data_IF_282260979712
#
_entry.id   IF_282260979712
#
_cell.length_a   1.000
_cell.length_b   1.000
_cell.length_c   1.000
_cell.angle_alpha   90.00
_cell.angle_beta   90.00
_cell.angle_gamma   90.00
#
_symmetry.space_group_name_H-M   'P 1'
#
loop_
_entity.id
_entity.type
_entity.pdbx_description
1 polymer ?
#
# COMPACT_ATOMS: atom_id res chain seq x y z
N UNK A 1 7.24 -12.55 -8.70
CA UNK A 1 8.50 -11.59 -8.22
C UNK A 1 7.49 -10.17 -7.47
N UNK A 2 8.03 -10.12 -5.99
CA UNK A 2 7.50 -9.14 -5.39
C UNK A 2 7.77 -7.68 -5.97
N UNK A 3 6.83 -7.38 -6.12
CA UNK A 3 6.85 -6.28 -6.34
C UNK A 3 7.27 -4.94 -5.47
N UNK A 4 7.46 -5.35 -4.24
CA UNK A 4 7.62 -4.26 -3.30
C UNK A 4 8.57 -5.16 -2.06
N UNK A 5 9.41 -4.85 -1.05
CA UNK A 5 10.43 -5.18 -0.42
C UNK A 5 9.26 -6.05 0.76
N UNK A 6 10.20 -6.81 0.84
CA UNK A 6 9.37 -7.33 2.40
C UNK A 6 9.46 -6.58 3.56
N UNK A 7 8.48 -6.22 3.60
CA UNK A 7 7.78 -5.63 5.27
C UNK A 7 7.79 -6.14 6.54
N UNK A 8 8.78 -5.90 7.18
CA UNK A 8 8.46 -6.54 8.51
C UNK A 8 7.08 -6.48 9.46
N UNK A 9 6.95 -7.99 10.06
CA UNK A 9 5.46 -7.70 11.07
C UNK A 9 5.10 -6.63 11.40
N UNK A 10 6.17 -6.14 12.21
CA UNK A 10 5.76 -4.93 13.41
C UNK A 10 4.98 -3.59 12.11
N UNK A 11 5.68 -3.04 11.01
CA UNK A 11 5.67 -2.54 10.31
C UNK A 11 3.91 -2.58 9.89
N UNK A 12 3.81 -3.87 9.27
CA UNK A 12 2.96 -4.50 8.93
C UNK A 12 1.33 -3.91 9.44
N UNK A 13 1.46 -4.35 11.06
CA UNK A 13 1.06 -4.49 12.15
C UNK A 13 0.20 -2.74 12.15
N UNK A 14 1.85 -1.44 12.55
CA UNK A 14 1.37 -0.17 12.64
C UNK A 14 0.29 0.20 11.14
N UNK A 15 0.99 -0.45 10.10
CA UNK A 15 -0.18 0.27 8.61
C UNK A 15 -1.31 -0.02 8.70
N UNK A 16 -1.66 -1.38 9.85
CA UNK A 16 -2.71 -1.91 9.65
C UNK A 16 -3.86 -1.09 10.82
N UNK A 17 -2.94 -0.55 12.13
CA UNK A 17 -3.51 0.17 12.87
C UNK A 17 -3.82 1.48 12.30
N UNK A 18 -2.82 2.11 11.60
CA UNK A 18 -2.57 3.79 11.19
C UNK A 18 -4.25 3.94 10.11
N UNK A 19 -4.57 2.57 9.43
CA UNK A 19 -5.42 2.53 8.40
C UNK A 19 -6.86 2.56 8.97
N UNK A 20 -6.90 2.13 10.35
CA UNK A 20 -7.97 2.29 11.42
C UNK A 20 -8.12 3.69 12.12
N UNK A 21 -7.13 3.79 12.06
CA UNK A 21 -7.28 5.14 13.16
C UNK A 21 -6.64 6.70 12.21
N UNK A 22 -6.28 6.85 10.93
CA UNK A 22 -6.33 7.82 10.13
C UNK A 22 -7.04 8.35 9.77
N UNK A 23 -7.89 9.83 10.04
CA UNK A 23 -9.27 9.96 9.13
C UNK A 23 -9.21 10.45 7.66
N UNK A 24 -7.29 10.60 7.22
CA UNK A 24 -7.00 10.79 5.82
C UNK A 24 -7.35 9.26 5.03
N UNK A 25 -8.74 9.31 4.27
CA UNK A 25 -8.79 8.48 3.09
C UNK A 25 -8.37 7.84 2.32
N UNK A 26 -7.62 8.83 1.79
CA UNK A 26 -6.35 8.88 0.93
C UNK A 26 -5.51 8.17 1.50
N UNK A 27 -4.96 8.53 2.75
CA UNK A 27 -3.58 7.59 3.35
C UNK A 27 -3.81 6.23 3.44
N UNK A 28 -5.03 5.85 3.90
CA UNK A 28 -5.53 4.91 4.39
C UNK A 28 -6.03 3.71 2.74
N UNK A 29 -6.45 4.55 1.83
CA UNK A 29 -6.25 3.54 0.66
C UNK A 29 -4.90 3.23 0.21
N UNK A 30 -3.52 4.19 0.67
CA UNK A 30 -2.56 3.86 -0.15
C UNK A 30 -2.09 2.73 1.11
N UNK A 31 -1.85 2.87 2.46
CA UNK A 31 -1.31 1.95 3.04
C UNK A 31 -1.80 0.04 2.62
N UNK A 32 -3.74 0.53 2.27
CA UNK A 32 -4.01 -1.14 1.79
C UNK A 32 -3.72 -1.32 0.65
N UNK A 33 -3.69 -0.46 -0.65
CA UNK A 33 -2.57 -0.85 -1.71
C UNK A 33 -1.14 -1.64 -1.12
N UNK A 34 -0.24 -1.02 -0.05
CA UNK A 34 0.89 -1.67 0.29
C UNK A 34 0.96 -2.80 0.58
N UNK A 35 -0.16 -3.18 1.30
CA UNK A 35 -0.55 -4.81 2.39
C UNK A 35 -0.88 -5.13 1.02
N UNK A 36 -1.85 -5.42 -0.07
CA UNK A 36 -2.30 -6.43 -0.89
C UNK A 36 -1.32 -6.61 -1.93
N UNK A 37 -0.32 -5.47 -2.10
CA UNK A 37 0.93 -5.92 -2.73
C UNK A 37 1.94 -6.78 -2.23
N UNK A 38 1.83 -6.08 -0.95
CA UNK A 38 2.88 -7.23 0.03
C UNK A 38 2.34 -8.79 -0.04
N UNK A 39 1.10 -8.41 -0.36
CA UNK A 39 0.81 -10.43 0.05
C UNK A 39 1.09 -10.92 -1.48
N UNK A 40 1.14 -9.95 -2.21
CA UNK A 40 1.36 -10.77 -3.78
C UNK A 40 0.34 -10.30 -4.47
N UNK A 41 -0.82 -9.50 -4.41
CA UNK A 41 -1.76 -9.02 -5.51
C UNK A 41 -0.51 -8.03 -6.59
N UNK A 42 -1.48 -8.67 -7.71
CA UNK A 42 -0.63 -7.72 -9.00
C UNK A 42 -1.61 -5.72 -9.06
N UNK A 43 -0.71 -5.35 -9.43
CA UNK A 43 -1.17 -3.49 -9.67
C UNK A 43 -2.05 -3.27 -10.59
N UNK A 44 -2.87 -4.20 -10.98
CA UNK A 44 -3.91 -4.50 -11.68
C UNK A 44 -5.03 -4.77 -10.77
N UNK A 45 -4.48 -6.07 -10.14
CA UNK A 45 -5.84 -6.75 -9.05
C UNK A 45 -6.22 -5.51 -8.14
N UNK A 46 -4.92 -4.87 -7.31
CA UNK A 46 -5.08 -3.54 -6.53
C UNK A 46 -5.73 -2.62 -6.92
N UNK A 47 -5.40 -1.70 -8.08
CA UNK A 47 -6.19 -0.99 -8.96
C UNK A 47 -7.43 -1.14 -9.36
N UNK A 48 -8.19 -2.28 -9.24
CA UNK A 48 -9.17 -2.53 -9.34
C UNK A 48 -10.16 -2.56 -8.12
N UNK A 49 -9.37 -3.36 -7.06
CA UNK A 49 -10.14 -3.54 -5.79
C UNK A 49 -10.39 -2.11 -5.33
N UNK A 50 -9.06 -1.00 -5.57
CA UNK A 50 -9.10 0.22 -4.91
C UNK A 50 -10.19 1.25 -5.57
N UNK A 51 -11.05 0.51 -6.95
CA UNK A 51 -11.11 1.92 -7.85
C UNK A 51 -10.44 3.00 -8.34
N UNK A 52 -9.23 2.51 -8.83
CA UNK A 52 -8.12 3.50 -9.01
C UNK A 52 -7.19 3.33 -10.53
N UNK A 53 -6.57 4.26 -10.73
CA UNK A 53 -5.63 3.97 -12.03
C UNK A 53 -4.35 3.70 -11.68
N UNK A 54 -4.45 2.33 -12.58
CA UNK A 54 -2.83 1.44 -12.40
C UNK A 54 -1.85 2.32 -11.97
N UNK A 55 -1.97 3.80 -12.59
CA UNK A 55 -0.54 4.80 -12.67
C UNK A 55 -0.46 5.86 -10.99
N UNK A 56 -1.45 5.73 -10.50
CA UNK A 56 -2.04 6.17 -9.24
C UNK A 56 -1.35 4.91 -8.22
N UNK A 57 -1.47 3.74 -8.31
CA UNK A 57 -0.63 2.52 -7.67
C UNK A 57 0.58 2.47 -8.06
N UNK A 58 1.35 2.69 -9.26
CA UNK A 58 2.82 2.89 -9.32
C UNK A 58 3.15 4.29 -8.79
N UNK A 59 2.92 5.32 -8.62
CA UNK A 59 2.99 6.35 -7.77
C UNK A 59 3.27 6.21 -6.32
N UNK A 60 2.06 5.31 -5.59
CA UNK A 60 2.26 5.00 -4.25
C UNK A 60 3.14 4.01 -4.09
N UNK A 61 3.50 3.00 -4.86
CA UNK A 61 4.79 1.99 -4.68
C UNK A 61 5.96 3.26 -4.74
N UNK A 62 6.04 4.04 -5.61
CA UNK A 62 7.33 5.47 -5.61
C UNK A 62 7.74 5.95 -4.55
N UNK A 63 6.51 6.39 -4.59
CA UNK A 63 6.40 6.93 -3.03
C UNK A 63 6.59 6.54 -1.94
N UNK A 64 6.19 4.94 -1.64
CA UNK A 64 6.22 3.93 -0.33
C UNK A 64 8.20 3.68 -0.65
N UNK A 65 8.56 3.20 -1.68
CA UNK A 65 10.01 3.00 -2.02
C UNK A 65 11.06 3.63 -1.75
N UNK A 66 10.76 5.46 -1.84
CA UNK A 66 11.39 6.31 -1.69
C UNK A 66 11.35 7.22 -0.15
N UNK A 67 10.07 7.25 0.55
CA UNK A 67 9.56 8.04 1.50
C UNK A 67 9.47 6.44 2.73
N UNK A 68 9.52 5.56 2.65
CA UNK A 68 9.29 4.06 3.33
C UNK A 68 7.49 4.50 4.23
N UNK A 69 7.61 3.41 5.60
CA UNK A 69 6.33 4.00 6.44
C UNK A 69 7.05 4.76 7.09
N UNK A 70 6.82 6.58 7.30
CA UNK A 70 7.09 7.17 8.12
C UNK A 70 5.91 7.16 9.25
#
# INVERSE_FOLDING_TARGET
MPIIAPIPRDERRLMQKAIHKTHDKNYARRLTAMLMLHRGDRVSDVARTLCCARSSVGRWINWFTLSGVA
#
